data_IF_439773696913
#
_entry.id   IF_439773696913
#
_cell.length_a   1.000
_cell.length_b   1.000
_cell.length_c   1.000
_cell.angle_alpha   90.00
_cell.angle_beta   90.00
_cell.angle_gamma   90.00
#
_symmetry.space_group_name_H-M   'P 1'
#
loop_
_entity.id
_entity.type
_entity.pdbx_description
1 polymer ?
#
# COMPACT_ATOMS: atom_id res chain seq x y z
N UNK A 1 12.27 -7.07 9.65
CA UNK A 1 11.22 -6.96 8.16
C UNK A 1 10.88 -7.88 7.43
N UNK A 2 9.53 -7.93 7.90
CA UNK A 2 8.51 -9.28 7.07
C UNK A 2 7.56 -8.73 5.99
N UNK A 3 7.06 -9.62 5.12
CA UNK A 3 6.54 -9.72 3.93
C UNK A 3 5.14 -10.69 4.42
N UNK A 4 4.27 -10.11 3.30
CA UNK A 4 2.93 -11.27 3.39
C UNK A 4 3.24 -11.97 1.93
N UNK A 5 3.14 -12.68 2.14
CA UNK A 5 3.23 -13.84 0.82
C UNK A 5 1.95 -15.13 0.66
N UNK A 6 1.32 -14.69 0.04
CA UNK A 6 -0.49 -15.36 -0.19
C UNK A 6 -1.18 -15.34 0.73
N UNK A 7 -1.24 -13.30 1.62
CA UNK A 7 -1.78 -13.74 2.64
C UNK A 7 -1.30 -14.39 3.89
N UNK A 8 -0.22 -14.69 4.17
CA UNK A 8 0.46 -15.67 5.39
C UNK A 8 1.69 -14.31 5.65
N UNK A 9 1.73 -14.01 6.98
CA UNK A 9 3.11 -13.50 7.44
C UNK A 9 4.03 -14.01 7.54
N UNK A 10 5.19 -13.83 6.78
CA UNK A 10 6.62 -14.12 7.13
C UNK A 10 7.59 -13.37 7.45
N UNK A 11 8.24 -13.98 8.15
CA UNK A 11 9.17 -13.07 8.93
C UNK A 11 10.86 -13.37 8.61
N UNK A 12 10.68 -13.45 7.00
CA UNK A 12 12.06 -14.15 6.15
C UNK A 12 12.69 -12.85 5.92
N UNK A 13 13.58 -12.41 5.09
CA UNK A 13 14.48 -11.30 4.70
C UNK A 13 14.14 -11.13 3.18
N UNK A 14 14.01 -9.97 2.75
CA UNK A 14 14.06 -9.79 1.10
C UNK A 14 15.51 -10.42 0.59
N UNK A 15 14.78 -10.95 -0.43
CA UNK A 15 15.58 -11.28 -1.45
C UNK A 15 16.34 -9.91 -2.30
N UNK A 16 17.44 -9.93 -1.67
CA UNK A 16 18.26 -8.94 -2.17
C UNK A 16 19.81 -9.57 -3.12
N UNK A 17 19.62 -10.98 -3.43
CA UNK A 17 20.45 -11.96 -4.04
C UNK A 17 20.17 -11.63 -5.31
N UNK A 18 18.68 -11.66 -5.86
CA UNK A 18 18.34 -11.32 -7.22
C UNK A 18 18.65 -10.19 -7.50
N UNK A 19 18.76 -9.05 -6.83
CA UNK A 19 19.39 -7.46 -7.02
C UNK A 19 20.24 -6.63 -6.81
N UNK A 20 21.66 -7.66 -6.76
CA UNK A 20 22.70 -7.54 -6.83
C UNK A 20 23.08 -7.16 -5.46
N UNK A 21 22.49 -7.98 -4.08
CA UNK A 21 22.81 -6.89 -2.76
C UNK A 21 22.04 -6.04 -2.65
N UNK A 22 20.81 -5.35 -3.47
CA UNK A 22 20.28 -3.84 -2.94
C UNK A 22 19.16 -4.34 -2.50
N UNK A 23 18.91 -3.63 -1.25
CA UNK A 23 17.15 -3.91 -0.83
C UNK A 23 16.14 -2.83 -1.41
N UNK A 24 15.22 -3.38 -2.33
CA UNK A 24 14.19 -3.32 -2.92
C UNK A 24 13.27 -3.27 -2.43
N UNK A 25 12.39 -2.64 -2.05
CA UNK A 25 11.16 -2.04 -1.07
C UNK A 25 10.14 -2.06 -2.33
N UNK A 26 9.04 -3.43 -1.91
CA UNK A 26 7.97 -3.39 -2.88
C UNK A 26 7.17 -1.92 -3.21
N UNK A 27 6.71 -1.90 -4.42
CA UNK A 27 5.34 -0.58 -4.41
C UNK A 27 4.49 -1.18 -4.26
N UNK A 28 3.89 0.20 -3.43
CA UNK A 28 2.90 0.05 -2.38
C UNK A 28 1.29 -0.27 -3.85
N UNK A 29 0.94 -1.07 -3.53
CA UNK A 29 0.18 -1.72 -4.64
C UNK A 29 -1.95 -0.73 -4.73
N UNK A 30 -1.76 -0.32 -3.56
CA UNK A 30 -3.12 0.56 -3.28
C UNK A 30 -3.02 1.86 -3.64
N UNK A 31 -3.72 2.57 -4.92
CA UNK A 31 -3.30 3.72 -5.62
C UNK A 31 -4.67 4.59 -6.06
N UNK A 32 -6.14 3.55 -5.81
CA UNK A 32 -6.97 4.39 -5.80
C UNK A 32 -7.16 5.91 -5.00
N UNK A 33 -8.30 6.69 -5.40
CA UNK A 33 -8.14 7.74 -4.91
C UNK A 33 -9.76 8.40 -4.38
N UNK A 34 -9.58 8.84 -3.55
CA UNK A 34 -10.97 9.71 -2.57
C UNK A 34 -11.59 10.51 -3.24
N UNK A 35 -12.69 11.23 -4.17
CA UNK A 35 -12.88 11.62 -4.94
C UNK A 35 -14.36 12.40 -4.55
N UNK A 36 -14.75 13.93 -4.38
CA UNK A 36 -15.37 14.24 -3.91
C UNK A 36 -16.94 13.73 -4.73
N UNK A 37 -17.27 13.26 -5.70
CA UNK A 37 -18.30 12.60 -6.42
C UNK A 37 -18.27 10.93 -6.62
N UNK A 38 -16.98 10.77 -6.22
CA UNK A 38 -16.83 9.16 -6.45
C UNK A 38 -16.49 8.46 -7.79
N UNK A 39 -15.80 9.31 -8.42
CA UNK A 39 -15.31 9.48 -9.51
C UNK A 39 -13.96 8.46 -9.50
N UNK A 40 -13.49 8.17 -10.88
CA UNK A 40 -12.12 7.45 -10.18
C UNK A 40 -11.00 8.55 -10.56
N UNK A 41 -10.20 8.60 -9.81
CA UNK A 41 -8.96 9.04 -9.93
C UNK A 41 -7.91 9.26 -10.78
N UNK A 42 -6.99 9.91 -10.91
CA UNK A 42 -5.79 9.69 -12.11
C UNK A 42 -5.27 8.43 -11.99
N UNK A 43 -5.51 7.84 -10.87
CA UNK A 43 -4.79 5.85 -10.81
C UNK A 43 -5.70 5.41 -10.06
N UNK A 44 -5.59 3.80 -9.66
CA UNK A 44 -6.61 2.71 -9.44
C UNK A 44 -7.13 2.47 -10.65
N UNK A 45 -8.14 1.64 -10.20
CA UNK A 45 -9.69 1.28 -10.96
C UNK A 45 -11.31 1.47 -10.41
N UNK A 46 -10.91 1.99 -9.42
CA UNK A 46 -12.21 2.72 -8.44
C UNK A 46 -12.60 3.58 -8.46
N UNK A 47 -13.54 4.00 -8.40
CA UNK A 47 -13.72 5.83 -8.01
C UNK A 47 -14.51 5.52 -6.06
N UNK A 48 -13.80 6.13 -5.16
CA UNK A 48 -14.58 6.46 -3.45
C UNK A 48 -15.00 7.82 -3.27
N UNK A 49 -16.34 7.82 -2.95
CA UNK A 49 -16.79 9.01 -2.82
C UNK A 49 -16.48 9.50 -1.33
N UNK A 50 -15.73 11.06 -1.00
CA UNK A 50 -15.90 11.59 -0.04
C UNK A 50 -16.97 11.46 0.95
N UNK A 51 -16.76 10.79 1.94
CA UNK A 51 -17.93 10.68 2.74
C UNK A 51 -17.48 10.63 4.16
N UNK A 52 -18.15 11.54 5.34
CA UNK A 52 -17.89 11.11 6.58
C UNK A 52 -18.20 10.01 7.61
N UNK A 53 -16.98 9.36 8.15
CA UNK A 53 -17.31 8.35 9.29
C UNK A 53 -17.21 6.87 8.01
N UNK A 54 -16.39 7.20 6.77
CA UNK A 54 -16.38 5.95 5.77
C UNK A 54 -14.93 5.73 6.08
N UNK A 55 -14.02 6.38 5.85
CA UNK A 55 -12.60 6.46 5.55
C UNK A 55 -11.80 6.51 6.88
N UNK A 56 -10.45 5.38 7.19
CA UNK A 56 -10.04 5.51 8.73
C UNK A 56 -8.31 5.59 8.11
N UNK A 57 -7.65 6.50 8.94
CA UNK A 57 -6.22 6.49 8.88
C UNK A 57 -5.68 5.52 9.81
N UNK A 58 -4.50 4.18 9.04
CA UNK A 58 -3.44 3.87 10.11
C UNK A 58 -2.10 4.39 9.40
N UNK A 59 -1.47 4.80 10.48
CA UNK A 59 0.27 5.56 10.20
C UNK A 59 0.85 4.81 12.17
N UNK A 60 1.81 4.94 11.59
CA UNK A 60 2.60 4.85 12.75
C UNK A 60 3.29 6.02 13.02
N UNK A 61 3.63 6.42 14.32
CA UNK A 61 4.24 8.09 14.78
C UNK A 61 5.71 8.01 14.60
N UNK A 62 6.35 6.88 14.76
CA UNK A 62 7.83 6.47 14.26
C UNK A 62 8.26 6.60 12.17
N UNK A 63 7.19 6.58 11.99
CA UNK A 63 6.92 7.03 9.88
C UNK A 63 7.36 8.18 10.13
N UNK A 64 8.07 8.80 9.45
CA UNK A 64 7.95 10.27 8.72
C UNK A 64 7.02 10.42 8.00
#
# INVERSE_FOLDING_TARGET
MGLLVDGKWADTWYDTKSNGGKFVRSASQFRNWITADGSAGPTGKAGFKAEAGRYHLYVSHACP
#
